data_IF_615894672105
#
_entry.id   IF_615894672105
#
_cell.length_a   1.000
_cell.length_b   1.000
_cell.length_c   1.000
_cell.angle_alpha   90.00
_cell.angle_beta   90.00
_cell.angle_gamma   90.00
#
_symmetry.space_group_name_H-M   'P 1'
#
loop_
_entity.id
_entity.type
_entity.pdbx_description
1 polymer ?
#
# COMPACT_ATOMS: atom_id res chain seq x y z
N UNK A 1 5.44 -12.32 16.90
CA UNK A 1 4.34 -12.09 16.14
C UNK A 1 4.09 -10.52 15.44
N UNK A 2 4.06 -10.38 14.45
CA UNK A 2 4.54 -8.30 13.79
C UNK A 2 2.44 -7.81 14.29
N UNK A 3 2.93 -6.90 15.35
CA UNK A 3 2.30 -6.41 15.90
C UNK A 3 1.39 -5.16 14.64
N UNK A 4 0.16 -5.33 15.08
CA UNK A 4 -0.66 -4.33 14.41
C UNK A 4 -0.14 -3.15 13.86
N UNK A 5 0.28 -2.53 14.90
CA UNK A 5 0.70 -0.78 14.90
C UNK A 5 2.54 -1.42 13.73
N UNK A 6 2.80 -2.60 13.85
CA UNK A 6 4.24 -3.05 12.67
C UNK A 6 3.52 -3.12 11.82
N UNK A 7 2.74 -3.12 11.37
CA UNK A 7 1.77 -3.50 9.84
C UNK A 7 1.26 -2.49 9.52
N UNK A 8 0.69 -1.85 9.95
CA UNK A 8 -0.03 -0.14 10.02
C UNK A 8 1.42 0.81 9.57
N UNK A 9 2.78 0.41 10.41
CA UNK A 9 3.26 1.49 9.72
C UNK A 9 4.49 1.24 8.28
N UNK A 10 3.95 -0.54 8.13
CA UNK A 10 4.63 -0.55 6.99
C UNK A 10 3.56 -0.48 5.87
N UNK A 11 2.56 -0.41 5.61
CA UNK A 11 1.27 0.13 4.56
C UNK A 11 1.61 1.73 4.72
N UNK A 12 1.97 2.73 5.80
CA UNK A 12 1.84 4.03 5.91
C UNK A 12 3.49 4.73 5.17
N UNK A 13 4.29 3.85 5.38
CA UNK A 13 5.46 3.91 4.36
C UNK A 13 5.12 3.75 3.45
N UNK A 14 4.79 2.34 2.83
CA UNK A 14 4.71 2.12 1.33
C UNK A 14 4.00 2.99 0.45
N UNK A 15 2.80 3.46 1.11
CA UNK A 15 1.92 4.55 0.25
C UNK A 15 2.53 5.83 0.48
N UNK A 16 3.34 6.27 1.10
CA UNK A 16 4.55 7.62 1.70
C UNK A 16 5.48 7.21 0.51
N UNK A 17 5.71 6.23 0.13
CA UNK A 17 6.77 6.23 -1.00
C UNK A 17 6.24 6.07 -2.25
N UNK A 18 5.50 5.53 -2.15
CA UNK A 18 4.31 5.30 -3.39
C UNK A 18 4.02 7.16 -3.66
N UNK A 19 3.46 7.48 -2.81
CA UNK A 19 3.05 9.12 -3.05
C UNK A 19 4.44 9.73 -3.57
N UNK A 20 5.72 9.46 -3.02
CA UNK A 20 6.28 10.08 -3.30
C UNK A 20 7.77 9.67 -4.71
N UNK A 21 7.78 8.57 -5.05
CA UNK A 21 8.26 7.89 -5.75
C UNK A 21 7.57 7.41 -7.32
N UNK A 22 6.17 7.34 -7.05
CA UNK A 22 5.25 6.66 -7.83
C UNK A 22 3.87 7.78 -7.73
N UNK A 23 4.05 8.60 -7.98
CA UNK A 23 2.96 9.74 -8.07
C UNK A 23 1.82 9.08 -9.24
N UNK A 24 2.00 8.38 -10.19
CA UNK A 24 1.38 8.40 -11.03
C UNK A 24 0.38 6.68 -10.66
N UNK A 25 0.89 6.09 -9.81
CA UNK A 25 0.65 4.97 -9.08
C UNK A 25 -0.08 5.11 -8.00
N UNK A 26 0.20 6.61 -7.20
CA UNK A 26 -0.79 7.35 -6.59
C UNK A 26 -1.79 7.63 -6.73
N UNK A 27 -1.82 8.20 -8.42
CA UNK A 27 -2.86 8.93 -8.55
C UNK A 27 -3.97 7.91 -9.46
N UNK A 28 -3.74 6.65 -9.89
CA UNK A 28 -4.15 5.35 -10.30
C UNK A 28 -4.67 4.54 -8.85
N UNK A 29 -4.48 4.96 -7.37
CA UNK A 29 -5.02 4.21 -6.58
C UNK A 29 -5.75 5.62 -6.14
N UNK A 30 -6.04 6.48 -6.89
CA UNK A 30 -6.77 7.56 -6.21
C UNK A 30 -8.76 7.56 -6.85
N UNK A 31 -9.29 6.72 -6.38
CA UNK A 31 -10.42 6.42 -6.19
C UNK A 31 -10.52 6.00 -4.63
N UNK A 32 -9.63 6.03 -3.97
CA UNK A 32 -9.83 6.83 -2.16
C UNK A 32 -8.82 6.91 -1.60
N UNK A 33 -8.23 7.65 -1.17
CA UNK A 33 -7.48 7.28 0.67
C UNK A 33 -8.34 7.28 1.55
N UNK A 34 -9.06 7.68 1.77
CA UNK A 34 -10.33 7.48 2.70
C UNK A 34 -10.75 6.18 3.14
N UNK A 35 -10.44 5.05 2.57
CA UNK A 35 -10.75 3.92 3.08
C UNK A 35 -9.79 3.10 3.52
N UNK A 36 -8.64 3.56 4.24
CA UNK A 36 -8.30 3.36 5.04
C UNK A 36 -8.90 3.42 6.29
N UNK A 37 -9.36 1.63 6.98
CA UNK A 37 -10.39 1.98 8.00
C UNK A 37 -9.52 2.32 9.46
N UNK A 38 -8.23 2.60 9.45
CA UNK A 38 -7.76 2.59 10.49
C UNK A 38 -8.10 3.60 11.39
N UNK A 39 -8.46 4.59 11.44
CA UNK A 39 -9.15 5.52 11.66
C UNK A 39 -10.45 5.54 12.63
N UNK A 40 -11.25 5.08 11.60
CA UNK A 40 -12.61 4.81 11.73
C UNK A 40 -13.32 3.59 12.41
N UNK A 41 -12.64 2.01 12.01
CA UNK A 41 -13.04 1.02 12.52
C UNK A 41 -11.79 0.17 13.39
N UNK A 42 -11.74 0.39 14.99
CA UNK A 42 -11.05 -0.43 15.36
C UNK A 42 -10.93 -2.10 15.86
N UNK A 43 -11.73 -2.45 14.87
CA UNK A 43 -11.79 -3.91 14.76
C UNK A 43 -11.42 -4.20 13.20
N UNK A 44 -10.56 -3.38 12.92
CA UNK A 44 -9.88 -3.82 10.99
C UNK A 44 -8.91 -5.16 11.65
N UNK A 45 -9.52 -6.57 11.66
CA UNK A 45 -8.68 -7.58 11.65
C UNK A 45 -7.45 -7.18 10.97
N UNK A 46 -6.40 -7.89 11.34
CA UNK A 46 -5.27 -8.10 11.57
C UNK A 46 -4.82 -8.71 9.83
N UNK A 47 -5.71 -9.90 9.95
CA UNK A 47 -5.68 -10.16 8.51
C UNK A 47 -5.84 -8.71 7.39
N UNK A 48 -6.85 -8.60 7.56
CA UNK A 48 -7.11 -7.56 6.22
C UNK A 48 -6.07 -6.65 6.07
N UNK A 49 -5.56 -5.75 7.67
CA UNK A 49 -4.31 -5.30 7.31
C UNK A 49 -3.31 -5.98 6.64
N UNK A 50 -3.30 -7.00 6.64
CA UNK A 50 -1.78 -7.98 6.23
C UNK A 50 -2.13 -8.21 4.65
N UNK A 51 -3.32 -8.70 4.52
CA UNK A 51 -4.10 -8.43 3.01
C UNK A 51 -3.90 -7.73 2.13
N UNK A 52 -3.95 -6.17 3.09
CA UNK A 52 -4.14 -4.93 2.15
C UNK A 52 -2.34 -4.71 1.53
N UNK A 53 -2.07 -4.69 2.54
CA UNK A 53 -0.03 -4.84 2.52
C UNK A 53 0.55 -5.42 1.54
N UNK A 54 -0.21 -6.70 1.63
CA UNK A 54 0.30 -7.67 0.36
C UNK A 54 0.22 -7.09 -1.28
N UNK A 55 -1.42 -6.98 -1.20
CA UNK A 55 -1.90 -5.97 -2.36
C UNK A 55 -1.40 -4.94 -2.58
N UNK A 56 -0.86 -3.86 -1.68
CA UNK A 56 -0.15 -3.15 -2.18
C UNK A 56 1.47 -3.05 -2.73
N UNK A 57 2.02 -4.28 -2.04
CA UNK A 57 3.38 -4.57 -2.20
C UNK A 57 3.46 -5.19 -3.71
N UNK A 58 2.67 -6.15 -3.59
CA UNK A 58 2.26 -6.94 -5.60
C UNK A 58 2.34 -5.86 -6.46
N UNK A 59 1.20 -4.74 -6.09
CA UNK A 59 0.75 -3.72 -6.96
C UNK A 59 2.19 -2.83 -7.80
N UNK A 60 3.13 -2.69 -6.04
CA UNK A 60 4.22 -1.50 -6.88
C UNK A 60 5.11 -2.56 -7.08
N UNK A 61 5.47 -3.55 -6.61
CA UNK A 61 6.65 -5.04 -7.67
C UNK A 61 5.94 -5.03 -8.99
N UNK A 62 4.71 -5.23 -9.14
CA UNK A 62 4.46 -5.40 -10.99
C UNK A 62 4.34 -4.06 -11.65
N UNK A 63 4.10 -2.54 -10.97
CA UNK A 63 4.56 -1.84 -11.71
C UNK A 63 5.82 -1.28 -11.87
N UNK A 64 6.59 -1.65 -11.02
CA UNK A 64 8.12 -1.21 -10.53
C UNK A 64 9.07 -2.80 -11.93
N UNK A 65 8.36 -3.55 -12.20
CA UNK A 65 8.76 -4.86 -13.08
C UNK A 65 8.31 -4.25 -14.12
N UNK A 66 7.15 -3.77 -14.62
CA UNK A 66 6.56 -3.40 -15.83
C UNK A 66 7.79 -2.04 -16.28
N UNK A 67 7.80 -1.22 -15.39
CA UNK A 67 8.84 0.23 -15.87
C UNK A 67 10.14 -0.42 -16.13
N UNK A 68 10.67 -1.19 -15.24
CA UNK A 68 12.28 -1.98 -16.00
C UNK A 68 12.50 -2.92 -17.34
N UNK A 69 10.77 -3.43 -17.29
CA UNK A 69 11.03 -3.91 -18.34
C UNK A 69 10.78 -2.83 -19.91
N UNK A 70 10.02 -2.32 -19.63
CA UNK A 70 10.06 -1.33 -20.65
C UNK A 70 11.24 -0.36 -20.97
N UNK A 71 12.31 -0.33 -20.16
CA UNK A 71 13.26 0.74 -20.32
C UNK A 71 14.63 -0.78 -20.57
N UNK A 72 14.15 -1.86 -21.63
CA UNK A 72 15.18 -2.55 -22.38
C UNK A 72 14.76 -2.62 -23.73
#
# INVERSE_FOLDING_TARGET
MKDLHTILKEITNLTLNIEMNYPELYRSLDENPMTLPVASHPQIDKKVMQEYLVGLKDLLERYVTEENIKNE
#
